data_IF_596932704682
#
_entry.id   IF_596932704682
#
_cell.length_a   1.000
_cell.length_b   1.000
_cell.length_c   1.000
_cell.angle_alpha   90.00
_cell.angle_beta   90.00
_cell.angle_gamma   90.00
#
_symmetry.space_group_name_H-M   'P 1'
#
loop_
_entity.id
_entity.type
_entity.pdbx_description
1 polymer ?
#
# COMPACT_ATOMS: atom_id res chain seq x y z
N UNK A 1 31.76 3.05 2.69
CA UNK A 1 31.01 1.56 3.54
C UNK A 1 30.01 1.54 2.87
N UNK A 2 29.56 0.35 2.40
CA UNK A 2 28.18 -0.24 1.62
C UNK A 2 27.43 -0.24 2.87
N UNK A 3 26.11 0.37 2.52
CA UNK A 3 24.74 0.31 3.39
C UNK A 3 24.28 -0.79 3.05
N UNK A 4 24.24 -1.88 4.23
CA UNK A 4 23.69 -2.96 3.96
C UNK A 4 21.65 -2.90 4.72
N UNK A 5 21.23 -1.98 5.49
CA UNK A 5 20.39 -1.75 5.87
C UNK A 5 19.19 -1.58 4.50
N UNK A 6 19.56 -1.00 3.28
CA UNK A 6 18.63 -0.71 2.54
C UNK A 6 18.57 -2.00 1.71
N UNK A 7 16.75 -2.14 1.70
CA UNK A 7 16.04 -2.90 1.02
C UNK A 7 15.10 -3.09 -0.16
N UNK A 8 15.18 -1.56 -0.93
CA UNK A 8 14.77 -1.11 -2.18
C UNK A 8 15.59 0.46 -2.02
N UNK A 9 15.49 0.44 -3.56
CA UNK A 9 16.22 1.29 -4.76
C UNK A 9 15.08 1.94 -5.76
N UNK A 10 14.83 3.55 -5.71
CA UNK A 10 14.11 3.70 -6.79
C UNK A 10 15.22 4.42 -7.35
N UNK A 11 15.46 4.29 -8.84
CA UNK A 11 16.14 4.83 -9.59
C UNK A 11 15.83 5.76 -10.53
N UNK A 12 16.39 7.04 -10.17
CA UNK A 12 15.97 8.85 -10.45
C UNK A 12 14.58 8.99 -9.75
N UNK A 13 13.92 10.29 -10.36
CA UNK A 13 12.72 10.64 -10.21
C UNK A 13 12.28 11.50 -11.54
N UNK A 14 10.88 11.07 -11.94
CA UNK A 14 9.98 11.56 -12.70
C UNK A 14 11.03 12.00 -13.97
N UNK A 15 11.53 10.97 -14.90
CA UNK A 15 12.56 11.28 -15.96
C UNK A 15 11.73 11.85 -17.08
N UNK A 16 10.31 11.51 -16.79
CA UNK A 16 9.66 12.26 -18.01
C UNK A 16 9.38 13.48 -17.85
N UNK A 17 9.77 14.11 -17.06
CA UNK A 17 10.16 15.76 -16.66
C UNK A 17 11.23 16.68 -17.05
N UNK A 18 10.85 17.27 -17.98
CA UNK A 18 12.15 18.17 -18.22
C UNK A 18 13.21 18.68 -17.00
N UNK A 19 12.42 19.06 -15.49
CA UNK A 19 12.88 19.43 -14.49
C UNK A 19 13.91 18.06 -13.88
N UNK A 20 14.12 17.22 -14.10
CA UNK A 20 14.27 15.83 -13.74
C UNK A 20 15.70 15.09 -15.02
N UNK A 21 15.28 15.72 -15.71
CA UNK A 21 15.93 14.78 -16.92
C UNK A 21 15.76 15.41 -18.25
N UNK A 22 17.29 15.54 -18.88
CA UNK A 22 17.27 16.81 -19.76
C UNK A 22 18.10 15.91 -20.71
N UNK A 23 17.87 15.52 -21.81
CA UNK A 23 16.68 16.60 -23.04
C UNK A 23 15.65 15.51 -22.75
N UNK A 24 14.44 15.90 -23.22
CA UNK A 24 13.49 15.47 -23.41
C UNK A 24 12.94 14.67 -24.74
N UNK A 25 12.86 15.55 -25.40
CA UNK A 25 13.33 16.15 -27.06
C UNK A 25 14.62 16.15 -27.65
N UNK A 26 14.69 15.11 -28.92
CA UNK A 26 15.75 15.88 -29.40
C UNK A 26 15.41 17.20 -30.74
N UNK A 27 16.51 17.58 -31.25
CA UNK A 27 16.04 18.81 -32.29
C UNK A 27 15.06 18.56 -33.25
N UNK A 28 14.84 17.11 -33.74
CA UNK A 28 14.04 16.84 -34.62
C UNK A 28 12.72 16.32 -33.81
N UNK A 29 12.38 17.02 -32.57
CA UNK A 29 11.61 16.32 -32.23
C UNK A 29 11.24 14.68 -31.40
N UNK A 30 11.86 13.84 -32.02
CA UNK A 30 12.33 12.37 -31.13
C UNK A 30 11.83 12.19 -30.12
N UNK A 31 11.27 11.58 -29.10
CA UNK A 31 12.08 11.28 -27.80
C UNK A 31 13.65 10.92 -27.98
N UNK A 32 14.36 11.73 -26.75
CA UNK A 32 15.61 11.53 -25.98
C UNK A 32 15.54 10.65 -24.71
N UNK A 33 14.70 10.85 -24.54
CA UNK A 33 14.48 10.77 -22.80
C UNK A 33 14.57 9.22 -22.59
N UNK A 34 13.44 8.57 -22.99
CA UNK A 34 13.06 7.11 -22.59
C UNK A 34 14.61 6.21 -22.93
N UNK A 35 14.91 6.43 -24.09
CA UNK A 35 15.84 5.26 -24.47
C UNK A 35 17.01 5.90 -23.57
N UNK A 36 17.61 7.56 -23.59
CA UNK A 36 18.55 7.35 -22.79
C UNK A 36 18.52 6.62 -20.79
N UNK A 37 17.15 7.22 -20.80
CA UNK A 37 16.66 6.45 -19.25
C UNK A 37 16.71 4.98 -19.41
N UNK A 38 16.65 4.50 -20.34
CA UNK A 38 16.63 2.67 -20.38
C UNK A 38 17.86 2.37 -20.12
N UNK A 39 18.69 3.10 -20.58
CA UNK A 39 20.17 2.59 -20.70
C UNK A 39 20.75 3.04 -19.72
N UNK A 40 20.06 4.19 -18.81
CA UNK A 40 20.74 4.24 -17.28
C UNK A 40 20.08 3.10 -16.51
N UNK A 41 18.99 2.77 -16.17
CA UNK A 41 18.05 1.81 -15.30
C UNK A 41 18.65 0.57 -16.14
N UNK A 42 18.95 -0.17 -17.19
CA UNK A 42 19.13 -1.45 -16.83
C UNK A 42 20.96 -1.52 -16.64
N UNK A 43 21.70 -0.59 -16.86
CA UNK A 43 23.30 -0.50 -16.50
C UNK A 43 23.44 0.04 -15.03
N UNK A 44 22.34 0.54 -14.48
CA UNK A 44 21.73 0.64 -12.51
C UNK A 44 21.60 -0.88 -12.28
N UNK A 45 20.41 -1.40 -12.52
CA UNK A 45 20.31 -2.42 -12.19
C UNK A 45 21.01 -4.08 -12.39
N UNK A 46 21.67 -3.49 -13.30
CA UNK A 46 22.88 -4.58 -13.44
C UNK A 46 24.14 -4.37 -12.27
N UNK A 47 24.61 -3.27 -12.00
CA UNK A 47 25.33 -3.07 -10.81
C UNK A 47 25.05 -3.35 -9.43
N UNK A 48 23.65 -2.89 -9.13
CA UNK A 48 22.91 -3.15 -7.75
C UNK A 48 22.80 -4.64 -7.75
N UNK A 49 21.86 -5.24 -8.73
CA UNK A 49 22.13 -7.00 -8.54
C UNK A 49 23.55 -7.56 -8.62
N UNK A 50 24.18 -7.12 -9.26
CA UNK A 50 25.73 -7.54 -8.89
C UNK A 50 26.62 -7.58 -7.24
N UNK A 51 25.83 -6.25 -6.74
CA UNK A 51 26.83 -6.05 -5.11
C UNK A 51 25.34 -7.21 -4.29
N UNK A 52 24.44 -6.88 -4.53
CA UNK A 52 23.31 -7.82 -3.70
C UNK A 52 21.81 -8.29 -4.99
N UNK A 53 21.80 -9.31 -5.28
CA UNK A 53 20.53 -10.05 -5.65
C UNK A 53 19.43 -9.55 -5.49
N UNK A 54 19.16 -9.18 -3.67
CA UNK A 54 17.56 -9.49 -3.08
C UNK A 54 17.33 -7.77 -2.79
N UNK A 55 18.24 -7.07 -3.47
CA UNK A 55 17.77 -5.63 -3.16
C UNK A 55 16.44 -5.50 -4.34
N UNK A 56 15.41 -4.95 -3.67
CA UNK A 56 14.57 -4.64 -5.27
C UNK A 56 14.84 -2.82 -5.82
N UNK A 57 14.73 -3.15 -7.15
CA UNK A 57 15.13 -2.39 -7.94
C UNK A 57 13.86 -1.40 -8.51
N UNK A 58 13.43 -0.14 -7.91
CA UNK A 58 12.17 0.27 -8.39
C UNK A 58 12.28 1.06 -9.65
N UNK A 59 11.91 0.87 -10.87
CA UNK A 59 12.38 2.19 -12.25
C UNK A 59 11.29 2.74 -12.36
N UNK A 60 11.32 3.49 -13.46
CA UNK A 60 10.74 4.85 -14.33
C UNK A 60 10.33 5.59 -12.70
N UNK A 61 9.76 5.31 -11.99
CA UNK A 61 9.47 6.78 -11.21
C UNK A 61 8.60 7.93 -11.42
N UNK A 62 7.71 7.32 -12.87
CA UNK A 62 7.35 8.63 -13.58
C UNK A 62 6.21 9.33 -13.01
N UNK A 63 6.26 10.62 -13.28
CA UNK A 63 5.13 11.16 -13.07
C UNK A 63 3.52 11.22 -13.53
N UNK A 64 2.43 12.13 -13.28
CA UNK A 64 1.55 11.26 -13.63
C UNK A 64 1.06 12.06 -14.85
N UNK A 65 1.61 12.71 -15.47
CA UNK A 65 0.95 13.89 -16.61
C UNK A 65 1.95 14.09 -17.09
N UNK A 66 1.95 14.56 -18.71
CA UNK A 66 2.83 15.20 -19.34
C UNK A 66 2.16 15.57 -20.54
N UNK A 67 2.89 16.96 -21.54
CA UNK A 67 2.36 17.00 -23.06
C UNK A 67 2.37 16.53 -24.22
N UNK A 68 3.04 15.80 -24.17
CA UNK A 68 3.75 14.86 -25.32
C UNK A 68 4.37 16.04 -26.45
N UNK A 69 4.18 16.79 -26.73
CA UNK A 69 4.95 18.15 -26.84
C UNK A 69 6.62 18.60 -27.22
N UNK A 70 7.15 18.46 -28.21
CA UNK A 70 8.49 18.80 -28.23
C UNK A 70 8.59 20.31 -28.15
N UNK A 71 7.60 20.86 -28.66
CA UNK A 71 7.20 22.32 -29.19
C UNK A 71 6.71 23.16 -28.09
N UNK A 72 6.20 22.48 -26.42
CA UNK A 72 6.14 23.03 -25.83
C UNK A 72 6.68 23.84 -24.69
N UNK A 73 6.34 24.98 -24.40
CA UNK A 73 7.26 25.62 -23.19
C UNK A 73 7.71 24.57 -21.88
N UNK A 74 7.11 23.29 -21.72
CA UNK A 74 7.54 22.34 -21.00
C UNK A 74 7.23 21.35 -21.69
N UNK A 75 8.53 20.69 -22.17
CA UNK A 75 8.88 19.71 -22.73
C UNK A 75 8.68 18.36 -21.81
N UNK A 76 7.81 17.77 -21.75
CA UNK A 76 7.36 16.55 -20.84
C UNK A 76 6.72 15.55 -22.01
N UNK A 77 7.35 14.12 -21.09
CA UNK A 77 6.39 12.90 -21.88
C UNK A 77 5.53 12.41 -20.60
N UNK A 78 3.82 12.13 -21.52
CA UNK A 78 2.80 11.74 -20.58
C UNK A 78 3.70 10.23 -20.08
N UNK A 79 3.25 9.93 -19.08
CA UNK A 79 3.66 8.41 -18.24
C UNK A 79 3.32 7.57 -19.46
N UNK A 80 1.88 7.18 -19.98
CA UNK A 80 1.74 6.78 -21.44
C UNK A 80 2.62 6.61 -22.12
N UNK A 81 3.13 7.48 -23.05
CA UNK A 81 3.97 7.51 -23.56
C UNK A 81 5.65 7.44 -23.60
N UNK A 82 6.11 7.62 -22.09
CA UNK A 82 7.41 7.19 -21.76
C UNK A 82 7.65 5.99 -21.21
N UNK A 83 6.84 5.36 -20.78
CA UNK A 83 6.42 3.94 -20.37
C UNK A 83 6.53 3.07 -21.85
N UNK A 84 5.83 3.14 -22.67
CA UNK A 84 5.45 2.99 -24.37
C UNK A 84 7.41 2.70 -24.71
N UNK A 85 7.80 3.83 -24.61
CA UNK A 85 8.82 4.06 -25.42
C UNK A 85 10.71 3.36 -24.49
N UNK A 86 10.16 3.51 -23.41
CA UNK A 86 11.39 2.27 -22.73
C UNK A 86 11.14 1.24 -23.14
N UNK A 87 9.89 0.46 -23.15
CA UNK A 87 9.22 -1.17 -23.40
C UNK A 87 10.13 -0.98 -25.05
N UNK A 88 9.66 -0.10 -26.08
CA UNK A 88 10.49 -0.01 -27.62
C UNK A 88 12.01 0.14 -27.40
N UNK A 89 12.26 0.87 -26.03
CA UNK A 89 14.37 0.74 -26.32
C UNK A 89 14.99 -0.36 -25.79
N UNK A 90 13.77 -1.23 -25.04
CA UNK A 90 14.18 -2.49 -23.97
C UNK A 90 14.44 -3.33 -25.43
N UNK A 91 13.31 -4.10 -26.39
CA UNK A 91 12.93 -4.97 -27.16
C UNK A 91 14.14 -4.92 -27.86
N UNK A 92 14.34 -3.29 -28.27
CA UNK A 92 15.02 -3.03 -29.14
C UNK A 92 16.39 -3.28 -29.24
N UNK A 93 16.94 -3.41 -27.68
CA UNK A 93 17.90 -3.38 -27.32
C UNK A 93 18.36 -4.99 -27.36
N UNK A 94 17.45 -6.00 -27.68
CA UNK A 94 17.17 -7.35 -27.37
C UNK A 94 17.99 -8.15 -25.89
N UNK A 95 17.99 -7.15 -24.67
CA UNK A 95 18.11 -7.81 -23.67
C UNK A 95 17.43 -8.81 -22.86
N UNK A 96 17.62 -9.44 -22.83
CA UNK A 96 17.55 -11.16 -21.96
C UNK A 96 17.36 -10.85 -20.88
N UNK A 97 17.61 -10.00 -20.05
CA UNK A 97 17.11 -9.60 -18.11
C UNK A 97 16.41 -8.11 -18.21
N UNK A 98 15.77 -8.74 -16.92
CA UNK A 98 14.97 -7.41 -16.67
C UNK A 98 16.07 -5.88 -16.35
N UNK A 99 14.80 -5.20 -16.29
CA UNK A 99 15.69 -4.00 -16.26
C UNK A 99 15.04 -3.42 -14.72
N UNK A 100 14.16 -3.55 -14.06
CA UNK A 100 13.41 -3.40 -12.37
C UNK A 100 12.99 -4.55 -12.13
N UNK A 101 12.70 -4.74 -10.97
CA UNK A 101 11.81 -5.46 -9.72
C UNK A 101 10.38 -5.23 -10.11
N UNK A 102 10.07 -3.64 -9.93
CA UNK A 102 9.02 -3.13 -9.66
C UNK A 102 8.78 -1.52 -10.49
N UNK A 103 7.82 -1.59 -10.70
CA UNK A 103 7.69 -0.22 -11.66
C UNK A 103 7.33 1.10 -10.03
N UNK A 104 8.19 1.66 -10.48
CA UNK A 104 7.31 3.16 -9.42
C UNK A 104 6.98 4.51 -10.16
N UNK A 105 5.45 4.76 -10.01
CA UNK A 105 4.88 5.74 -10.70
C UNK A 105 4.34 6.66 -9.37
N UNK A 106 4.14 7.97 -9.71
CA UNK A 106 3.67 8.90 -9.20
C UNK A 106 1.99 9.02 -9.35
N UNK A 107 1.13 9.35 -8.52
CA UNK A 107 -0.67 8.79 -8.98
C UNK A 107 -1.37 10.57 -8.50
N UNK A 108 -0.63 11.49 -8.74
CA UNK A 108 -1.84 12.21 -8.22
C UNK A 108 -3.12 12.50 -9.40
N UNK A 109 -4.12 13.29 -9.01
CA UNK A 109 -5.11 13.78 -9.52
C UNK A 109 -4.96 14.98 -10.00
N UNK A 110 -5.52 15.69 -10.89
CA UNK A 110 -5.15 16.38 -11.63
C UNK A 110 -5.19 17.84 -10.69
N UNK A 111 -5.90 17.95 -9.63
CA UNK A 111 -6.17 18.68 -8.42
C UNK A 111 -6.43 18.00 -7.56
N UNK A 112 -6.28 18.74 -5.96
CA UNK A 112 -6.35 17.82 -4.40
C UNK A 112 -7.63 18.06 -4.42
N UNK A 113 -8.80 18.96 -5.06
CA UNK A 113 -10.17 18.76 -4.93
C UNK A 113 -10.83 17.66 -5.82
N UNK A 114 -10.42 16.39 -6.79
CA UNK A 114 -10.89 15.72 -7.14
C UNK A 114 -10.29 14.18 -6.25
N UNK A 115 -11.07 13.25 -6.33
CA UNK A 115 -11.08 11.77 -5.33
C UNK A 115 -10.16 11.24 -6.35
N UNK A 116 -9.11 10.13 -5.74
CA UNK A 116 -8.76 9.27 -6.38
C UNK A 116 -9.43 8.36 -6.91
N UNK A 117 -10.70 8.23 -6.79
CA UNK A 117 -11.85 7.15 -7.57
C UNK A 117 -11.57 8.16 -8.95
N UNK A 118 -11.35 9.15 -9.72
CA UNK A 118 -11.44 9.78 -10.52
C UNK A 118 -10.32 9.28 -11.36
N UNK A 119 -10.94 8.65 -12.99
CA UNK A 119 -10.33 7.83 -13.98
C UNK A 119 -10.27 9.10 -14.88
N UNK A 120 -9.38 8.60 -15.66
CA UNK A 120 -9.17 9.99 -17.02
C UNK A 120 -8.72 8.93 -18.77
N UNK A 121 -9.78 7.93 -18.78
CA UNK A 121 -10.10 7.12 -19.83
C UNK A 121 -9.57 7.76 -20.93
N UNK A 122 -9.43 9.05 -21.18
CA UNK A 122 -9.92 9.96 -22.47
C UNK A 122 -8.33 10.53 -22.34
N UNK A 123 -7.19 10.67 -21.65
CA UNK A 123 -6.27 11.24 -21.46
C UNK A 123 -4.96 10.13 -21.11
N UNK A 124 -3.95 10.88 -21.26
CA UNK A 124 -2.71 10.39 -21.06
C UNK A 124 -2.03 10.29 -19.66
N UNK A 125 -2.79 10.47 -18.68
CA UNK A 125 -2.73 10.81 -17.49
C UNK A 125 -2.79 9.53 -16.77
N UNK A 126 -2.12 9.44 -15.45
CA UNK A 126 -2.45 8.10 -14.80
C UNK A 126 -2.41 8.38 -13.71
N UNK A 127 -3.88 8.48 -13.07
CA UNK A 127 -3.99 8.20 -11.52
C UNK A 127 -3.83 6.71 -10.58
N UNK A 128 -4.86 6.85 -9.65
CA UNK A 128 -4.62 5.35 -8.75
C UNK A 128 -6.14 4.97 -9.64
N UNK A 129 -7.05 5.61 -9.69
CA UNK A 129 -8.11 4.93 -11.03
C UNK A 129 -8.02 4.61 -11.77
N UNK A 130 -6.74 4.92 -12.89
CA UNK A 130 -6.43 4.54 -13.92
C UNK A 130 -5.43 2.84 -14.09
N UNK A 131 -5.56 2.20 -13.23
CA UNK A 131 -5.13 1.01 -12.72
C UNK A 131 -5.11 0.02 -14.07
N UNK A 132 -6.14 -0.62 -14.56
CA UNK A 132 -6.47 -1.08 -16.11
C UNK A 132 -5.13 -0.28 -17.24
N UNK A 133 -5.76 0.98 -17.26
CA UNK A 133 -4.76 1.63 -18.31
C UNK A 133 -3.43 1.06 -17.63
N UNK A 134 -2.76 1.82 -16.66
CA UNK A 134 -1.50 1.32 -16.78
C UNK A 134 -0.88 -0.29 -16.94
N UNK A 135 -1.77 -1.05 -16.47
CA UNK A 135 -1.66 -2.04 -16.18
C UNK A 135 -1.46 -2.81 -18.33
N UNK A 136 -2.23 -2.36 -18.75
CA UNK A 136 -2.72 -2.14 -20.10
C UNK A 136 -1.28 -1.94 -20.62
N UNK A 137 -0.51 -0.77 -20.52
CA UNK A 137 0.54 0.16 -20.82
C UNK A 137 1.63 -0.78 -20.45
N UNK A 138 1.90 -1.04 -19.83
CA UNK A 138 3.12 -2.58 -18.99
C UNK A 138 2.97 -3.61 -19.61
N UNK A 139 2.14 -4.47 -19.93
CA UNK A 139 1.64 -5.57 -21.02
C UNK A 139 2.27 -5.10 -22.23
N UNK A 140 1.66 -4.39 -22.94
CA UNK A 140 2.39 -3.58 -24.38
C UNK A 140 3.79 -3.75 -24.23
N UNK A 141 4.28 -2.80 -23.01
CA UNK A 141 5.91 -2.93 -23.31
C UNK A 141 6.34 -3.56 -23.31
N UNK A 142 6.14 -4.66 -21.81
CA UNK A 142 6.95 -5.52 -21.65
C UNK A 142 6.81 -7.40 -21.82
N UNK A 143 5.68 -7.38 -21.99
CA UNK A 143 5.47 -8.96 -21.75
C UNK A 143 5.88 -9.35 -22.97
N UNK A 144 6.07 -10.78 -23.05
CA UNK A 144 6.91 -11.70 -24.27
C UNK A 144 8.13 -11.55 -23.97
N UNK A 145 9.17 -10.80 -23.01
CA UNK A 145 10.02 -10.49 -22.94
C UNK A 145 10.83 -10.88 -21.60
N UNK A 146 12.25 -10.31 -21.03
CA UNK A 146 12.42 -11.02 -19.66
C UNK A 146 12.05 -9.95 -18.77
N UNK A 147 11.45 -8.61 -19.18
CA UNK A 147 10.87 -8.10 -17.93
C UNK A 147 9.46 -8.35 -18.06
N UNK A 148 8.68 -8.60 -16.40
CA UNK A 148 7.63 -8.67 -16.17
C UNK A 148 7.26 -7.13 -16.95
N UNK A 149 5.61 -7.58 -17.95
CA UNK A 149 4.82 -6.38 -17.62
C UNK A 149 3.72 -6.41 -17.38
N UNK A 150 2.40 -7.46 -17.55
CA UNK A 150 1.28 -7.47 -16.92
C UNK A 150 1.42 -7.72 -15.70
N UNK A 151 2.49 -8.63 -15.20
CA UNK A 151 2.38 -9.04 -13.62
C UNK A 151 3.33 -8.18 -12.55
N UNK A 152 4.31 -7.24 -13.66
CA UNK A 152 5.38 -5.95 -13.03
C UNK A 152 4.67 -5.68 -11.39
N UNK A 153 5.07 -5.63 -10.36
CA UNK A 153 4.96 -4.93 -8.96
C UNK A 153 4.84 -3.68 -9.47
N UNK A 154 4.11 -2.92 -8.38
CA UNK A 154 3.59 -1.47 -8.61
C UNK A 154 3.55 -1.10 -7.42
N UNK A 155 4.40 0.25 -7.17
CA UNK A 155 4.65 1.08 -6.11
C UNK A 155 4.07 2.23 -6.99
N UNK A 156 3.40 2.78 -6.08
CA UNK A 156 2.66 4.11 -6.10
C UNK A 156 3.19 5.18 -5.49
N UNK A 157 4.12 5.33 -5.99
CA UNK A 157 5.91 6.02 -5.33
C UNK A 157 5.78 7.39 -4.44
N UNK A 158 3.98 7.77 -5.08
CA UNK A 158 3.72 9.22 -4.58
C UNK A 158 2.35 9.68 -4.80
N UNK A 159 1.81 9.83 -3.22
CA UNK A 159 0.26 9.90 -3.69
C UNK A 159 0.30 11.43 -2.58
N UNK A 160 -0.60 12.09 -2.95
CA UNK A 160 -0.88 13.64 -1.71
C UNK A 160 -1.81 14.33 -2.00
N UNK A 161 -2.46 14.90 -1.01
CA UNK A 161 -3.79 15.74 -1.02
C UNK A 161 -3.15 17.00 -0.42
N UNK A 162 -3.12 18.16 -1.19
CA UNK A 162 -3.46 19.26 -0.15
C UNK A 162 -4.51 19.95 0.30
N UNK A 163 -4.10 20.62 1.27
CA UNK A 163 -5.12 20.98 1.90
C UNK A 163 -5.40 22.55 2.39
N UNK A 164 -6.63 23.32 2.80
CA UNK A 164 -7.23 24.72 3.11
C UNK A 164 -5.81 24.90 4.03
N UNK A 165 -5.22 25.71 4.36
CA UNK A 165 -4.66 25.91 5.27
C UNK A 165 -5.43 26.94 6.22
N UNK A 166 -5.85 26.39 7.42
CA UNK A 166 -6.67 27.20 8.55
C UNK A 166 -6.25 28.75 8.60
N UNK A 167 -6.69 30.31 8.67
CA UNK A 167 -6.73 31.30 8.88
C UNK A 167 -5.69 31.49 10.02
N UNK A 168 -5.43 30.77 11.00
CA UNK A 168 -4.89 30.99 12.21
C UNK A 168 -3.67 30.12 12.17
N UNK A 169 -3.45 29.47 10.86
CA UNK A 169 -1.75 28.85 10.56
C UNK A 169 -1.36 29.45 9.39
N UNK A 170 -2.26 30.87 8.89
CA UNK A 170 -1.57 30.88 7.53
C UNK A 170 -0.47 31.41 8.33
N UNK A 171 0.24 32.30 9.00
CA UNK A 171 1.45 32.70 9.22
C UNK A 171 2.86 31.99 9.12
N UNK A 172 2.62 30.73 8.89
CA UNK A 172 3.10 29.06 9.14
C UNK A 172 4.11 29.11 7.26
N UNK A 173 3.01 29.61 6.77
CA UNK A 173 2.91 29.53 5.06
C UNK A 173 3.67 30.88 4.03
N UNK A 174 4.40 30.98 3.52
CA UNK A 174 5.36 31.82 2.39
C UNK A 174 4.94 31.43 1.32
N UNK A 175 4.66 32.52 0.51
CA UNK A 175 4.51 32.85 -0.65
C UNK A 175 3.18 32.57 -1.60
N UNK A 176 2.57 32.32 -2.88
CA UNK A 176 1.23 32.25 -3.34
C UNK A 176 1.52 30.97 -4.09
N UNK A 177 -0.04 29.95 -3.39
CA UNK A 177 -0.57 29.18 -3.43
C UNK A 177 -1.18 29.16 -5.57
N UNK A 178 -0.08 28.08 -6.14
CA UNK A 178 -0.82 28.19 -7.63
C UNK A 178 -2.63 27.88 -7.49
N UNK A 179 -3.25 28.27 -8.20
CA UNK A 179 -4.97 28.47 -8.83
C UNK A 179 -5.18 27.15 -9.15
N UNK A 180 -4.41 26.50 -9.67
CA UNK A 180 -4.79 24.92 -9.88
C UNK A 180 -4.93 23.75 -9.14
N UNK A 181 -4.02 24.03 -7.52
CA UNK A 181 -4.24 23.17 -6.85
C UNK A 181 -5.33 22.50 -6.59
N UNK A 182 -6.08 23.52 -5.90
CA UNK A 182 -7.53 23.84 -5.89
C UNK A 182 -7.62 22.66 -4.40
N UNK A 183 -7.08 23.01 -3.08
CA UNK A 183 -6.76 22.39 -2.09
C UNK A 183 -8.36 22.09 -1.59
N UNK A 184 -8.13 20.70 -0.94
CA UNK A 184 -9.09 20.32 -0.27
C UNK A 184 -9.77 20.79 1.21
N UNK A 185 -10.52 20.29 2.08
CA UNK A 185 -10.55 19.76 3.53
C UNK A 185 -9.78 19.16 3.87
N UNK A 186 -9.60 18.98 4.93
CA UNK A 186 -8.93 18.21 5.83
C UNK A 186 -9.51 16.81 5.83
N UNK A 187 -11.28 16.82 6.08
CA UNK A 187 -12.04 16.10 6.19
C UNK A 187 -11.67 14.89 4.58
N UNK A 188 -11.90 16.04 3.25
CA UNK A 188 -11.62 15.47 1.89
C UNK A 188 -10.49 14.61 2.04
N UNK A 189 -9.66 15.27 2.85
CA UNK A 189 -7.81 14.57 2.95
C UNK A 189 -7.96 13.30 3.15
N UNK A 190 -8.88 13.19 4.46
CA UNK A 190 -8.39 11.83 5.46
C UNK A 190 -9.51 10.91 4.45
N UNK A 191 -10.53 11.21 3.65
CA UNK A 191 -11.72 10.44 2.81
C UNK A 191 -10.98 9.87 2.04
N UNK A 192 -9.78 10.84 1.15
CA UNK A 192 -9.13 10.21 -0.19
C UNK A 192 -7.89 9.12 0.06
N UNK A 193 -7.59 9.89 1.19
CA UNK A 193 -6.17 8.75 1.66
C UNK A 193 -6.73 7.35 1.82
N UNK A 194 -8.47 7.27 2.82
CA UNK A 194 -8.72 6.44 2.28
C UNK A 194 -9.07 5.47 1.39
N UNK A 195 -9.63 6.37 0.35
CA UNK A 195 -10.16 5.82 -0.97
C UNK A 195 -8.81 4.98 -2.09
N UNK A 196 -7.90 6.00 -1.29
CA UNK A 196 -6.71 5.74 -2.62
C UNK A 196 -5.88 4.09 -1.94
N UNK A 197 -5.96 4.41 -0.76
CA UNK A 197 -5.09 2.93 0.09
C UNK A 197 -6.64 1.84 0.04
N UNK A 198 -8.20 2.00 0.07
CA UNK A 198 -8.64 1.10 -0.45
C UNK A 198 -8.67 0.46 -2.21
N UNK A 199 -8.14 1.46 -3.00
CA UNK A 199 -8.31 0.90 -4.23
C UNK A 199 -6.73 0.08 -4.27
N UNK A 200 -5.69 0.87 -3.51
CA UNK A 200 -4.52 0.48 -4.06
C UNK A 200 -4.12 -1.19 -3.28
N UNK A 201 -5.24 -1.51 -2.20
CA UNK A 201 -5.46 -2.77 -1.53
C UNK A 201 -6.18 -3.86 -2.93
N UNK A 202 -6.54 -3.48 -3.56
CA UNK A 202 -7.90 -4.06 -3.78
C UNK A 202 -7.06 -4.63 -6.06
N UNK A 203 -5.73 -3.60 -6.10
CA UNK A 203 -5.14 -3.99 -7.21
C UNK A 203 -4.38 -4.79 -7.15
N UNK A 204 -4.20 -5.92 -8.11
CA UNK A 204 -3.67 -7.10 -7.94
C UNK A 204 -2.12 -7.02 -7.60
N UNK A 205 -0.92 -6.12 -8.52
CA UNK A 205 0.50 -6.05 -8.40
C UNK A 205 1.05 -5.11 -7.57
N UNK A 206 -0.09 -3.94 -6.91
CA UNK A 206 0.13 -3.15 -6.37
C UNK A 206 0.46 -3.73 -5.30
N UNK A 207 2.12 -2.82 -4.97
CA UNK A 207 2.48 -3.65 -3.59
C UNK A 207 2.59 -2.36 -2.15
N UNK A 208 2.42 -1.08 -2.86
CA UNK A 208 2.64 -0.34 -1.55
C UNK A 208 2.01 1.42 -2.34
N UNK A 209 1.70 1.63 -1.15
CA UNK A 209 1.39 3.45 -1.94
C UNK A 209 2.61 4.26 -0.69
N UNK A 210 3.02 5.24 -0.98
CA UNK A 210 3.84 6.26 -0.58
C UNK A 210 3.03 7.70 -0.69
N UNK A 211 2.37 7.88 1.19
CA UNK A 211 1.99 9.08 1.12
C UNK A 211 2.97 10.49 1.57
N UNK A 212 2.63 11.50 0.66
CA UNK A 212 3.80 12.15 0.32
C UNK A 212 2.62 14.13 0.69
N UNK A 213 2.86 14.26 2.09
CA UNK A 213 3.90 14.54 2.72
C UNK A 213 3.57 13.95 4.12
N UNK A 214 4.48 13.34 5.39
CA UNK A 214 4.05 13.74 6.40
C UNK A 214 3.76 15.05 6.97
N UNK A 215 4.49 15.84 6.77
CA UNK A 215 4.83 17.47 7.40
C UNK A 215 4.46 17.86 6.17
N UNK A 216 3.69 19.14 6.10
CA UNK A 216 3.55 20.36 5.05
C UNK A 216 5.07 21.27 5.13
N UNK A 217 5.19 21.19 3.35
CA UNK A 217 5.96 22.50 3.26
C UNK A 217 5.39 23.76 3.64
N UNK A 218 6.16 24.74 3.95
CA UNK A 218 5.93 26.21 4.29
C UNK A 218 6.16 26.77 2.95
N UNK A 219 6.55 26.61 1.97
CA UNK A 219 6.02 27.18 0.84
C UNK A 219 5.02 26.98 0.22
N UNK A 220 4.28 27.93 -0.41
CA UNK A 220 2.55 27.51 -0.98
C UNK A 220 2.74 27.38 -2.33
N UNK A 221 4.16 27.58 -3.30
CA UNK A 221 3.96 27.26 -4.52
C UNK A 221 4.75 25.49 -4.52
N UNK A 222 4.56 24.75 -2.87
CA UNK A 222 5.19 23.34 -3.02
C UNK A 222 3.86 22.61 -2.11
N UNK A 223 4.10 21.37 -1.22
CA UNK A 223 3.40 20.37 -1.09
C UNK A 223 2.73 20.96 0.28
N UNK A 224 1.52 21.55 0.56
CA UNK A 224 0.84 21.39 1.71
C UNK A 224 -0.44 20.26 2.18
N UNK A 225 0.31 18.85 1.73
CA UNK A 225 -0.53 17.48 1.77
C UNK A 225 -0.15 16.73 3.12
N UNK A 226 0.66 17.36 3.93
CA UNK A 226 0.57 16.56 5.37
C UNK A 226 -0.51 16.37 5.77
N UNK A 227 0.10 15.26 6.83
CA UNK A 227 -1.01 15.02 7.94
C UNK A 227 -0.95 15.95 9.38
N UNK A 228 0.10 16.78 9.14
CA UNK A 228 0.60 17.74 10.16
C UNK A 228 1.13 18.45 9.24
N UNK A 229 0.66 19.63 9.96
CA UNK A 229 0.95 21.50 9.66
C UNK A 229 2.59 21.34 9.82
N UNK A 230 2.90 23.08 8.91
CA UNK A 230 4.34 23.09 9.17
C UNK A 230 5.31 23.40 10.36
N UNK A 231 4.45 23.56 11.04
CA UNK A 231 4.80 23.79 12.51
C UNK A 231 4.82 22.43 13.57
N UNK A 232 4.93 21.21 12.85
CA UNK A 232 4.14 19.98 13.41
C UNK A 232 2.95 19.63 13.99
N UNK A 233 2.28 20.24 14.33
CA UNK A 233 1.16 20.09 14.79
C UNK A 233 -0.13 19.05 14.27
N UNK A 234 -0.56 18.91 14.49
CA UNK A 234 -1.66 17.81 13.48
C UNK A 234 -2.92 18.57 13.22
N UNK A 235 -2.91 17.91 11.74
CA UNK A 235 -4.13 18.02 11.12
C UNK A 235 -5.22 17.52 11.53
N UNK A 236 -6.80 17.59 11.92
CA UNK A 236 -7.66 16.89 11.94
C UNK A 236 -8.01 15.82 11.69
N UNK A 237 -7.33 15.61 10.03
CA UNK A 237 -7.46 14.14 9.36
C UNK A 237 -6.23 13.62 9.69
N UNK A 238 -5.65 13.72 10.32
CA UNK A 238 -4.54 12.78 11.06
C UNK A 238 -5.36 11.61 11.72
N UNK A 239 -6.33 11.82 12.90
CA UNK A 239 -6.45 10.47 13.09
C UNK A 239 -7.71 9.12 12.47
N UNK A 240 -8.16 9.79 11.10
CA UNK A 240 -8.99 9.01 10.45
C UNK A 240 -7.67 9.06 8.94
N UNK A 241 -6.87 9.14 8.68
CA UNK A 241 -5.85 8.68 8.09
C UNK A 241 -4.98 7.46 8.94
N UNK A 242 -4.80 7.90 10.38
CA UNK A 242 -3.95 6.52 10.88
C UNK A 242 -5.24 5.32 11.12
N UNK A 243 -6.27 5.39 11.20
CA UNK A 243 -7.45 4.67 11.50
C UNK A 243 -7.68 3.83 9.91
N UNK A 244 -7.37 4.32 8.49
CA UNK A 244 -6.87 3.86 7.55
C UNK A 244 -5.74 3.26 7.06
N UNK A 245 -4.86 3.49 7.65
CA UNK A 245 -3.67 2.83 7.43
C UNK A 245 -3.38 1.79 8.35
N UNK A 246 -4.44 1.73 9.55
CA UNK A 246 -4.21 0.44 10.55
C UNK A 246 -5.21 -0.81 9.84
N UNK A 247 -6.54 -0.39 9.24
CA UNK A 247 -7.23 -1.24 8.42
C UNK A 247 -6.55 -1.99 7.31
N UNK A 248 -5.44 -0.92 6.73
CA UNK A 248 -4.83 -1.50 5.27
C UNK A 248 -3.90 -2.61 5.40
N UNK A 249 -3.14 -1.88 6.83
CA UNK A 249 -2.52 -2.83 7.93
C UNK A 249 -3.17 -4.66 8.24
N UNK A 250 -3.90 -4.26 8.84
CA UNK A 250 -5.28 -5.11 8.73
C UNK A 250 -5.50 -6.09 7.59
N UNK A 251 -5.63 -5.56 6.61
CA UNK A 251 -6.23 -6.56 5.96
C UNK A 251 -7.83 -6.33 5.27
N UNK A 252 -8.32 -5.29 6.05
CA UNK A 252 -9.93 -4.40 6.45
C UNK A 252 -10.26 -3.31 5.74
N UNK A 253 -9.04 -2.56 5.14
CA UNK A 253 -9.62 -1.25 4.38
C UNK A 253 -10.76 -1.50 3.50
N UNK A 254 -10.60 -2.70 2.84
CA UNK A 254 -11.84 -3.04 1.47
C UNK A 254 -11.83 -4.47 1.10
N UNK A 255 -12.78 -4.69 0.69
CA UNK A 255 -13.44 -5.63 0.14
C UNK A 255 -12.98 -6.13 -1.11
N UNK A 256 -12.22 -6.52 -1.59
CA UNK A 256 -11.73 -7.53 -2.89
C UNK A 256 -12.35 -8.41 -3.52
N UNK A 257 -12.85 -8.49 -4.58
CA UNK A 257 -13.65 -9.27 -5.17
C UNK A 257 -12.36 -10.18 -5.27
N UNK A 258 -12.23 -12.00 -5.33
CA UNK A 258 -11.46 -13.05 -5.06
C UNK A 258 -10.69 -12.98 -4.58
N UNK A 259 -10.15 -11.67 -3.48
CA UNK A 259 -9.23 -11.75 -2.36
C UNK A 259 -9.85 -12.75 -1.60
N UNK A 260 -8.71 -13.75 -0.37
CA UNK A 260 -9.56 -14.18 0.70
C UNK A 260 -7.89 -13.98 1.40
N UNK A 261 -8.22 -13.74 2.66
CA UNK A 261 -7.20 -13.36 3.33
C UNK A 261 -7.05 -14.57 4.93
N UNK A 262 -6.37 -15.35 4.83
CA UNK A 262 -6.37 -16.21 5.78
C UNK A 262 -5.60 -15.69 6.74
N UNK A 263 -6.23 -15.53 8.22
CA UNK A 263 -5.89 -15.31 9.26
C UNK A 263 -5.10 -16.45 10.19
N UNK A 264 -3.76 -15.91 10.25
CA UNK A 264 -3.32 -16.86 11.35
C UNK A 264 -3.52 -16.05 12.88
N UNK A 265 -3.00 -16.96 14.15
CA UNK A 265 -2.62 -16.32 14.86
C UNK A 265 -1.24 -16.62 15.23
N UNK A 266 -0.48 -15.63 15.72
CA UNK A 266 0.90 -15.26 15.92
C UNK A 266 1.25 -15.74 17.09
N UNK A 267 0.77 -15.54 17.87
CA UNK A 267 0.48 -16.25 19.37
C UNK A 267 -0.59 -16.52 20.23
N UNK A 268 -0.88 -18.09 20.59
CA UNK A 268 -1.80 -18.60 21.46
C UNK A 268 -1.44 -19.13 22.96
N UNK A 269 -2.43 -19.00 23.47
CA UNK A 269 -2.39 -20.20 24.91
C UNK A 269 -3.66 -20.19 25.11
N UNK A 270 -3.72 -21.10 26.15
CA UNK A 270 -5.01 -21.81 26.51
C UNK A 270 -4.38 -21.99 28.59
N UNK A 271 -5.29 -21.65 29.31
CA UNK A 271 -5.38 -21.94 30.95
C UNK A 271 -5.62 -23.75 30.87
N UNK A 272 -4.83 -24.58 31.66
CA UNK A 272 -4.43 -25.00 31.81
C UNK A 272 -5.45 -25.70 32.81
N UNK A 273 -5.21 -27.32 32.88
CA UNK A 273 -6.17 -28.23 34.08
C UNK A 273 -6.39 -27.50 35.62
N UNK A 274 -5.14 -27.11 36.10
CA UNK A 274 -4.98 -26.53 36.93
C UNK A 274 -6.15 -25.28 37.35
N UNK A 275 -6.04 -24.34 36.54
CA UNK A 275 -7.48 -23.22 36.75
C UNK A 275 -8.24 -23.46 36.47
N UNK A 276 -9.13 -24.76 35.21
CA UNK A 276 -10.13 -25.35 34.74
C UNK A 276 -10.70 -25.83 36.46
N UNK A 277 -9.89 -26.59 37.06
CA UNK A 277 -10.28 -27.11 38.58
C UNK A 277 -10.93 -25.72 39.78
N UNK A 278 -10.08 -24.44 39.19
CA UNK A 278 -10.84 -23.46 40.15
C UNK A 278 -11.91 -22.78 39.42
N UNK A 279 -12.47 -23.02 38.54
CA UNK A 279 -13.50 -22.57 37.77
C UNK A 279 -13.43 -21.80 36.49
N UNK A 280 -11.45 -21.58 36.22
CA UNK A 280 -11.06 -20.27 35.32
C UNK A 280 -10.79 -21.06 34.23
N UNK A 281 -11.37 -20.40 33.29
CA UNK A 281 -11.16 -20.39 31.78
C UNK A 281 -10.93 -19.03 31.19
N UNK A 282 -9.59 -19.54 30.50
CA UNK A 282 -9.04 -18.40 29.91
C UNK A 282 -8.09 -18.85 28.55
N UNK A 283 -8.58 -17.59 27.89
CA UNK A 283 -7.50 -18.13 26.33
C UNK A 283 -6.66 -16.78 26.12
N UNK A 284 -5.42 -16.34 25.51
CA UNK A 284 -4.53 -15.03 25.05
C UNK A 284 -4.05 -15.89 23.99
N UNK A 285 -4.47 -14.67 22.87
CA UNK A 285 -4.13 -14.99 21.31
C UNK A 285 -3.83 -13.40 20.55
N UNK A 286 -3.43 -13.70 19.58
CA UNK A 286 -3.17 -12.13 18.62
C UNK A 286 -2.77 -12.77 17.69
N UNK A 287 -3.89 -12.09 16.54
CA UNK A 287 -3.69 -12.28 15.42
C UNK A 287 -2.85 -11.59 13.95
N UNK A 288 -2.23 -12.15 13.00
CA UNK A 288 -1.47 -11.52 12.23
C UNK A 288 -1.73 -10.82 10.76
N UNK A 289 -3.41 -10.84 10.82
CA UNK A 289 -4.22 -9.56 10.21
C UNK A 289 -5.49 -9.61 11.08
N UNK A 290 -6.34 -8.46 10.98
CA UNK A 290 -7.54 -7.85 11.23
C UNK A 290 -8.54 -9.45 11.94
N UNK A 291 -9.22 -9.60 12.61
CA UNK A 291 -9.85 -11.15 12.79
C UNK A 291 -11.20 -11.23 13.80
N UNK A 292 -12.11 -11.70 13.24
CA UNK A 292 -13.33 -12.25 13.64
C UNK A 292 -12.98 -13.61 14.52
N UNK A 293 -13.04 -13.57 15.96
CA UNK A 293 -12.37 -15.04 16.46
C UNK A 293 -13.77 -15.88 16.84
N UNK A 294 -13.84 -16.88 17.59
CA UNK A 294 -14.45 -17.68 18.73
C UNK A 294 -13.95 -18.33 19.11
N UNK A 295 -13.78 -17.78 20.87
CA UNK A 295 -13.35 -19.67 21.53
C UNK A 295 -13.91 -20.24 22.25
N UNK A 296 -13.93 -21.35 22.08
CA UNK A 296 -14.82 -22.40 23.00
C UNK A 296 -14.52 -23.33 23.62
N UNK A 297 -14.67 -23.92 24.45
CA UNK A 297 -14.53 -24.53 25.54
C UNK A 297 -15.06 -25.79 25.10
N UNK A 298 -14.88 -27.27 24.86
CA UNK A 298 -15.95 -28.26 24.33
C UNK A 298 -15.30 -29.77 24.83
N UNK A 299 -16.03 -30.25 25.08
CA UNK A 299 -16.21 -31.84 25.84
C UNK A 299 -15.84 -32.73 24.69
N UNK A 300 -14.59 -33.39 25.13
CA UNK A 300 -13.58 -34.21 23.47
C UNK A 300 -14.88 -34.98 23.33
N UNK A 301 -15.57 -35.87 24.19
CA UNK A 301 -16.28 -37.10 23.51
C UNK A 301 -17.46 -36.73 23.34
N UNK A 302 -17.95 -35.51 23.31
CA UNK A 302 -19.56 -35.34 22.32
C UNK A 302 -19.25 -33.87 21.43
N UNK A 303 -18.22 -33.32 21.50
CA UNK A 303 -17.47 -32.03 21.37
C UNK A 303 -18.65 -31.20 21.01
N UNK A 304 -19.48 -31.26 22.07
CA UNK A 304 -20.49 -29.65 22.73
C UNK A 304 -20.01 -28.95 23.45
N UNK A 305 -20.35 -28.05 22.23
CA UNK A 305 -19.90 -26.58 23.63
C UNK A 305 -20.54 -26.22 24.62
N UNK A 306 -19.45 -26.48 26.05
CA UNK A 306 -19.60 -26.00 27.02
C UNK A 306 -19.60 -24.14 27.34
N UNK A 307 -18.62 -23.70 26.20
CA UNK A 307 -18.23 -22.25 27.07
C UNK A 307 -18.36 -22.05 25.66
N UNK A 308 -18.59 -20.77 24.96
CA UNK A 308 -18.52 -19.80 23.87
C UNK A 308 -18.10 -18.51 24.10
N UNK A 309 -17.22 -17.69 23.48
CA UNK A 309 -16.88 -16.04 23.66
C UNK A 309 -16.25 -15.82 22.41
N UNK A 310 -16.86 -14.64 21.30
CA UNK A 310 -16.19 -14.14 20.23
C UNK A 310 -16.73 -12.49 20.57
N UNK A 311 -15.36 -12.35 19.20
CA UNK A 311 -15.40 -10.59 19.38
C UNK A 311 -14.28 -10.77 18.21
N UNK A 312 -14.34 -9.48 17.63
CA UNK A 312 -13.16 -8.65 17.06
C UNK A 312 -11.84 -8.52 17.51
N UNK A 313 -10.81 -8.82 16.94
CA UNK A 313 -9.42 -7.94 17.23
C UNK A 313 -8.49 -7.52 15.70
N UNK A 314 -7.91 -6.35 16.00
CA UNK A 314 -7.25 -5.69 15.34
C UNK A 314 -5.79 -6.19 15.27
N UNK A 315 -5.06 -6.18 13.61
CA UNK A 315 -3.97 -7.03 13.87
C UNK A 315 -3.14 -6.94 15.28
N UNK A 316 -1.92 -7.75 14.92
CA UNK A 316 -1.28 -7.62 16.49
C UNK A 316 -2.10 -7.02 18.06
N UNK A 317 -3.22 -6.48 18.38
CA UNK A 317 -3.99 -6.79 19.24
C UNK A 317 -3.62 -8.12 20.31
N UNK A 318 -3.56 -8.02 21.73
CA UNK A 318 -3.52 -8.93 22.39
C UNK A 318 -4.76 -9.09 22.80
N UNK A 319 -5.57 -10.04 22.59
CA UNK A 319 -6.74 -10.65 22.79
C UNK A 319 -6.85 -11.44 24.42
N UNK A 320 -7.40 -11.29 25.17
CA UNK A 320 -7.91 -11.93 26.44
C UNK A 320 -9.19 -12.50 26.25
N UNK A 321 -9.53 -13.88 26.22
CA UNK A 321 -10.74 -14.20 26.34
C UNK A 321 -10.95 -14.94 27.78
N UNK A 322 -11.78 -14.49 28.73
CA UNK A 322 -12.07 -14.83 30.25
C UNK A 322 -13.67 -15.33 30.16
N UNK A 323 -13.43 -16.49 30.68
CA UNK A 323 -14.84 -17.04 30.78
C UNK A 323 -15.57 -16.68 32.16
N UNK A 324 -17.02 -16.73 32.18
CA UNK A 324 -17.55 -16.61 34.02
C UNK A 324 -17.09 -18.50 34.67
N UNK A 325 -16.60 -17.42 35.70
CA UNK A 325 -16.75 -18.94 36.46
C UNK A 325 -17.34 -19.80 36.54
N UNK A 326 -16.97 -20.98 36.08
CA UNK A 326 -18.29 -22.42 36.00
C UNK A 326 -17.49 -23.35 36.50
N UNK A 327 -18.16 -24.38 36.90
CA UNK A 327 -17.69 -26.01 37.15
C UNK A 327 -18.24 -26.86 35.99
N UNK A 328 -17.42 -27.47 35.53
CA UNK A 328 -17.59 -28.36 34.41
C UNK A 328 -17.55 -29.85 35.01
N UNK A 329 -18.44 -30.97 34.83
CA UNK A 329 -18.53 -31.93 35.47
C UNK A 329 -17.50 -33.12 34.79
N UNK A 330 -17.31 -34.11 35.41
CA UNK A 330 -15.95 -34.82 35.10
C UNK A 330 -16.30 -35.03 33.52
N UNK A 331 -14.68 -35.01 33.24
CA UNK A 331 -15.15 -35.92 31.77
C UNK A 331 -13.32 -35.12 31.05
N UNK A 332 -13.19 -34.87 30.21
CA UNK A 332 -12.32 -34.43 28.82
C UNK A 332 -13.03 -33.10 27.96
N UNK A 333 -12.16 -32.37 28.30
CA UNK A 333 -12.12 -30.83 27.76
C UNK A 333 -11.02 -30.56 26.95
N UNK A 334 -11.21 -29.08 25.62
CA UNK A 334 -10.38 -28.59 25.35
C UNK A 334 -10.98 -27.23 24.79
N UNK A 335 -9.87 -26.37 24.91
CA UNK A 335 -9.97 -25.06 23.53
C UNK A 335 -9.87 -25.50 22.51
N UNK A 336 -10.67 -24.90 21.55
CA UNK A 336 -10.61 -24.81 19.87
C UNK A 336 -10.93 -23.02 19.62
N UNK A 337 -10.21 -22.56 19.10
CA UNK A 337 -10.26 -20.99 18.48
C UNK A 337 -10.39 -21.19 17.36
N UNK A 338 -11.32 -20.42 16.76
CA UNK A 338 -11.39 -20.22 15.21
C UNK A 338 -11.56 -18.89 14.98
N UNK A 339 -10.49 -18.35 13.95
CA UNK A 339 -10.01 -17.20 13.07
C UNK A 339 -11.27 -17.02 11.94
N UNK A 340 -11.27 -15.97 11.57
CA UNK A 340 -11.72 -15.36 10.00
C UNK A 340 -11.55 -13.88 10.32
N UNK A 341 -11.06 -13.44 8.61
CA UNK A 341 -10.74 -12.25 7.99
C UNK A 341 -12.07 -11.57 7.98
N UNK A 342 -12.36 -10.38 8.83
CA UNK A 342 -13.43 -9.81 8.77
C UNK A 342 -14.40 -9.12 7.94
N UNK A 343 -13.53 -8.84 6.74
CA UNK A 343 -13.68 -8.38 5.16
C UNK A 343 -13.48 -9.20 4.44
N UNK A 344 -12.10 -9.73 3.84
CA UNK A 344 -12.37 -10.66 2.74
C UNK A 344 -11.61 -12.41 3.59
N UNK A 345 -13.10 -12.90 3.98
CA UNK A 345 -12.62 -13.72 4.68
C UNK A 345 -12.53 -15.19 3.47
N UNK A 346 -11.62 -15.79 4.23
CA UNK A 346 -10.43 -17.33 3.84
C UNK A 346 -11.51 -18.59 4.44
N UNK A 347 -10.98 -19.29 4.29
CA UNK A 347 -11.42 -20.46 5.29
C UNK A 347 -10.73 -20.33 6.46
N UNK A 348 -11.64 -20.88 7.99
CA UNK A 348 -11.51 -20.39 8.93
C UNK A 348 -10.19 -20.97 9.57
N UNK A 349 -9.44 -20.14 9.91
CA UNK A 349 -8.28 -21.11 10.70
C UNK A 349 -8.82 -21.60 12.29
N UNK A 350 -8.53 -23.02 12.04
CA UNK A 350 -8.45 -23.60 13.45
C UNK A 350 -7.58 -23.87 14.31
N UNK A 351 -7.39 -23.59 15.75
CA UNK A 351 -6.74 -24.01 16.53
C UNK A 351 -6.94 -24.55 17.84
N UNK A 352 -6.29 -25.60 18.03
CA UNK A 352 -6.80 -26.44 19.24
C UNK A 352 -6.04 -26.39 20.48
N UNK A 353 -6.35 -26.11 21.73
CA UNK A 353 -5.43 -26.34 22.61
C UNK A 353 -5.11 -27.75 23.10
N UNK A 354 -4.22 -28.04 24.42
CA UNK A 354 -4.21 -29.64 24.97
C UNK A 354 -5.44 -29.86 25.72
N UNK A 355 -5.72 -31.35 25.42
CA UNK A 355 -7.10 -31.75 26.29
C UNK A 355 -6.54 -31.65 27.71
N UNK A 356 -7.52 -31.27 28.20
CA UNK A 356 -7.09 -31.62 29.61
C UNK A 356 -8.32 -32.13 30.31
N UNK A 357 -8.46 -33.01 31.46
CA UNK A 357 -9.38 -34.15 32.13
C UNK A 357 -9.64 -33.78 33.50
N UNK A 358 -11.21 -33.76 34.18
CA UNK A 358 -11.42 -33.12 35.17
C UNK A 358 -12.15 -34.04 35.82
N UNK A 359 -11.70 -34.33 37.19
CA UNK A 359 -12.03 -35.78 37.98
C UNK A 359 -13.72 -36.20 38.17
#
# INVERSE_FOLDING_TARGET
>A
MRETSVRAIIVDNEPNLNRFWLPQFGLDGSDAAAASYYTLLARTYDALKAVNPDTSVYGLAVSPRGSDNPAGIRRTHSPTAFISDVGAAYRASGRTKPIMDALSIHVYEDTSSLPPTFAHPLSTSIAIADYDKLVGILRDAFDGTAQAGSTLPILYGEYGVETQIPSAKASLYTGTEPTTTKPATEATQASYYQQALALAFCQPNVEGIMILHTIDENALDRWQSGIFYADGSPKSSLPLVRAALNRTAGGSIAHCPGIQLPVSATHVSFAGRAAARRGEFRASFTCALDCVFQVRVVKVSTGVTKMVRGGRASIGQPVQVQFAPHHLGPGEYRYRLKLVHPVNPAPPTLRAGPIFRLP
#
